data_IF_894697038649
#
_entry.id   IF_894697038649
#
_cell.length_a   1.000
_cell.length_b   1.000
_cell.length_c   1.000
_cell.angle_alpha   90.00
_cell.angle_beta   90.00
_cell.angle_gamma   90.00
#
_symmetry.space_group_name_H-M   'P 1'
#
loop_
_entity.id
_entity.type
_entity.pdbx_description
1 polymer ?
#
# COMPACT_ATOMS: atom_id res chain seq x y z
N UNK A 1 11.30 2.18 23.22
CA UNK A 1 10.16 1.24 22.06
C UNK A 1 9.77 2.19 21.43
N UNK A 2 8.74 3.20 22.09
CA UNK A 2 7.55 3.94 21.22
C UNK A 2 8.41 4.99 19.94
N UNK A 3 9.48 5.46 20.50
CA UNK A 3 9.74 6.30 19.53
C UNK A 3 10.34 5.84 17.80
N UNK A 4 10.63 4.34 18.47
CA UNK A 4 10.70 3.09 17.06
C UNK A 4 9.99 2.61 16.45
N UNK A 5 8.67 2.62 17.39
CA UNK A 5 7.35 2.32 16.37
C UNK A 5 6.97 3.68 15.84
N UNK A 6 6.77 5.01 16.06
CA UNK A 6 6.98 5.64 15.48
C UNK A 6 7.70 6.24 14.14
N UNK A 7 9.19 6.26 13.99
CA UNK A 7 9.76 5.80 13.23
C UNK A 7 9.45 5.02 12.12
N UNK A 8 8.76 3.50 12.53
CA UNK A 8 8.59 2.49 11.52
C UNK A 8 7.41 2.58 11.24
N UNK A 9 6.70 3.55 11.54
CA UNK A 9 5.48 3.82 11.54
C UNK A 9 5.19 5.23 9.76
N UNK A 10 6.12 6.03 10.22
CA UNK A 10 6.38 6.89 8.96
C UNK A 10 7.33 6.08 7.90
N UNK A 11 8.16 5.46 8.39
CA UNK A 11 8.79 4.68 7.02
C UNK A 11 7.70 3.97 6.32
N UNK A 12 7.20 3.51 7.17
CA UNK A 12 5.81 2.96 6.34
C UNK A 12 5.07 3.53 5.46
N UNK A 13 4.51 4.60 5.69
CA UNK A 13 4.06 5.31 5.20
C UNK A 13 4.76 6.32 3.92
N UNK A 14 5.98 6.84 4.36
CA UNK A 14 6.59 7.23 2.64
C UNK A 14 7.10 6.32 2.43
N UNK A 15 7.58 5.33 2.83
CA UNK A 15 8.15 3.87 1.88
C UNK A 15 6.88 3.40 0.92
N UNK A 16 5.37 3.58 1.12
CA UNK A 16 4.64 3.21 0.36
C UNK A 16 4.44 4.52 -0.84
N UNK A 17 4.61 5.46 -0.87
CA UNK A 17 4.37 6.77 -1.02
C UNK A 17 5.48 7.52 -2.51
N UNK A 18 7.05 6.39 -1.83
CA UNK A 18 7.77 6.80 -2.47
C UNK A 18 8.10 5.62 -3.43
N UNK A 19 7.62 4.40 -3.66
CA UNK A 19 7.83 2.90 -4.00
C UNK A 19 6.46 3.50 -5.00
N UNK A 20 5.61 3.93 -5.14
CA UNK A 20 4.20 4.34 -5.65
C UNK A 20 4.60 5.01 -6.88
N UNK A 21 5.36 6.28 -6.00
CA UNK A 21 5.60 7.41 -7.61
C UNK A 21 7.15 6.68 -8.31
N UNK A 22 7.73 6.41 -7.54
CA UNK A 22 8.91 5.73 -8.43
C UNK A 22 8.49 4.26 -9.31
N UNK A 23 7.34 3.60 -9.12
CA UNK A 23 6.73 2.71 -10.47
C UNK A 23 5.96 3.85 -11.34
N UNK A 24 5.15 4.63 -10.58
CA UNK A 24 3.92 4.85 -11.51
C UNK A 24 4.10 5.38 -13.43
N UNK A 25 5.62 5.58 -13.58
CA UNK A 25 6.08 5.41 -14.69
C UNK A 25 5.59 4.28 -15.57
N UNK A 26 6.43 3.20 -14.91
CA UNK A 26 6.22 2.00 -16.00
C UNK A 26 4.64 0.79 -15.63
N UNK A 27 3.92 1.93 -14.76
CA UNK A 27 2.73 0.83 -14.36
C UNK A 27 1.68 -0.01 -15.52
N UNK A 28 0.76 -0.76 -15.08
CA UNK A 28 0.06 -1.78 -16.14
C UNK A 28 1.33 -1.61 -16.91
N UNK A 29 2.25 -2.08 -17.89
CA UNK A 29 2.99 -2.30 -18.63
C UNK A 29 2.98 -4.26 -18.59
N UNK A 30 1.90 -4.83 -18.84
CA UNK A 30 2.20 -6.10 -19.11
C UNK A 30 2.66 -7.03 -20.05
N UNK A 31 2.87 -6.05 -21.10
CA UNK A 31 3.58 -6.65 -22.97
C UNK A 31 5.16 -6.87 -21.68
N UNK A 32 5.55 -8.06 -21.55
CA UNK A 32 6.87 -8.22 -20.78
C UNK A 32 8.46 -8.01 -22.02
N UNK A 33 8.22 -8.27 -23.20
CA UNK A 33 8.81 -8.39 -24.57
C UNK A 33 9.38 -6.79 -24.63
N UNK A 34 8.08 -5.83 -24.44
CA UNK A 34 8.08 -4.52 -24.10
C UNK A 34 8.87 -3.90 -23.08
N UNK A 35 8.79 -4.59 -22.64
CA UNK A 35 9.34 -4.09 -20.90
C UNK A 35 10.65 -4.26 -21.03
N UNK A 36 11.01 -5.44 -20.80
CA UNK A 36 12.45 -5.66 -21.29
C UNK A 36 13.21 -4.73 -22.37
N UNK A 37 12.87 -4.40 -23.11
CA UNK A 37 13.23 -3.25 -24.10
C UNK A 37 13.72 -2.05 -23.55
N UNK A 38 12.32 -1.23 -22.77
CA UNK A 38 12.58 -0.55 -21.84
C UNK A 38 13.38 -0.59 -20.52
N UNK A 39 13.83 -1.78 -19.85
CA UNK A 39 14.44 -1.93 -18.50
C UNK A 39 16.02 -1.83 -19.22
N UNK A 40 16.20 -2.88 -20.55
CA UNK A 40 17.37 -2.54 -21.22
C UNK A 40 17.99 -1.05 -21.51
N UNK A 41 17.16 -0.16 -22.03
CA UNK A 41 17.46 1.47 -21.96
C UNK A 41 17.58 1.72 -20.96
N UNK A 42 16.91 1.59 -19.88
CA UNK A 42 16.74 2.14 -18.28
C UNK A 42 17.07 0.94 -17.29
N UNK A 43 18.52 0.68 -16.95
CA UNK A 43 18.95 -0.23 -16.07
C UNK A 43 17.99 0.18 -14.43
N UNK A 44 17.74 1.81 -14.26
CA UNK A 44 17.62 2.34 -13.29
C UNK A 44 15.98 2.95 -13.60
N UNK A 45 14.61 1.73 -13.32
CA UNK A 45 13.74 2.03 -14.35
C UNK A 45 12.62 2.98 -13.10
N UNK A 46 13.32 3.42 -12.08
CA UNK A 46 12.45 4.49 -11.12
C UNK A 46 12.28 5.71 -11.53
N UNK A 47 11.54 6.23 -11.74
CA UNK A 47 10.82 7.87 -11.87
C UNK A 47 11.88 7.89 -13.49
N UNK A 48 11.10 7.25 -14.36
CA UNK A 48 11.54 7.19 -15.26
C UNK A 48 11.06 7.98 -16.26
N UNK A 49 11.61 9.16 -16.91
CA UNK A 49 10.95 10.23 -17.68
C UNK A 49 10.03 10.03 -18.35
N UNK A 50 9.90 9.02 -19.28
CA UNK A 50 8.91 9.09 -20.20
C UNK A 50 8.09 7.93 -19.66
N UNK A 51 6.56 7.84 -19.70
CA UNK A 51 5.89 6.99 -18.69
C UNK A 51 5.57 5.83 -20.28
N UNK A 52 5.74 4.71 -19.77
CA UNK A 52 5.33 3.58 -20.57
C UNK A 52 3.96 3.10 -20.33
N UNK A 53 3.19 3.25 -19.10
CA UNK A 53 1.81 3.32 -18.66
C UNK A 53 0.95 3.32 -19.92
N UNK A 54 -0.06 1.98 -20.29
CA UNK A 54 -0.50 2.29 -21.66
C UNK A 54 -1.68 3.09 -21.06
N UNK A 55 -2.28 2.98 -20.02
CA UNK A 55 -3.60 3.44 -19.27
C UNK A 55 -3.68 5.42 -19.14
N UNK A 56 -2.38 5.76 -18.75
CA UNK A 56 -2.72 7.36 -18.40
C UNK A 56 -1.12 7.61 -18.71
N UNK A 57 -1.27 9.37 -18.90
CA UNK A 57 0.00 10.04 -18.87
C UNK A 57 0.27 11.15 -17.41
N UNK A 58 0.89 11.03 -16.56
CA UNK A 58 1.48 11.73 -15.38
C UNK A 58 2.60 11.92 -15.56
N UNK A 59 2.72 13.39 -14.85
CA UNK A 59 4.35 13.94 -14.86
C UNK A 59 5.02 13.15 -13.69
N UNK A 60 6.09 11.92 -13.81
CA UNK A 60 6.52 11.76 -13.18
C UNK A 60 7.46 11.93 -11.74
N UNK A 61 7.21 11.43 -10.84
CA UNK A 61 7.35 11.64 -9.43
C UNK A 61 5.85 12.30 -9.00
N UNK A 62 4.96 12.32 -9.66
CA UNK A 62 3.25 11.90 -9.33
C UNK A 62 3.05 10.68 -8.69
N UNK A 63 2.25 10.42 -7.65
CA UNK A 63 1.43 9.05 -7.59
C UNK A 63 0.91 8.72 -8.77
N UNK A 64 0.62 7.56 -8.26
CA UNK A 64 -0.56 6.73 -9.41
C UNK A 64 -1.82 6.53 -8.62
N UNK A 65 -3.25 6.27 -9.42
CA UNK A 65 -4.51 5.99 -8.75
C UNK A 65 -4.43 5.39 -7.39
N UNK A 66 -3.25 4.72 -6.55
CA UNK A 66 -3.09 3.91 -5.45
C UNK A 66 -2.68 5.34 -4.57
N UNK A 67 -1.39 5.27 -4.60
CA UNK A 67 -0.63 6.48 -3.90
C UNK A 67 -1.78 7.65 -3.66
N UNK A 68 -2.44 8.50 -4.88
CA UNK A 68 -3.45 9.20 -4.31
C UNK A 68 -4.22 9.05 -3.45
N UNK A 69 -4.72 7.59 -3.11
CA UNK A 69 -5.66 7.44 -2.23
C UNK A 69 -4.99 7.27 -1.22
N UNK A 70 -4.26 7.06 -0.96
CA UNK A 70 -3.14 6.67 -0.02
C UNK A 70 -3.14 8.14 0.49
N UNK A 71 -2.80 9.11 0.04
CA UNK A 71 -2.41 10.47 0.65
C UNK A 71 -3.71 10.68 1.37
N UNK A 72 -5.12 10.88 0.34
CA UNK A 72 -6.68 11.35 0.98
C UNK A 72 -6.80 10.34 1.94
N UNK A 73 -6.26 9.34 2.65
CA UNK A 73 -6.91 8.51 3.63
C UNK A 73 -5.94 8.98 4.82
N UNK A 74 -4.72 9.34 4.62
CA UNK A 74 -3.15 9.83 5.67
C UNK A 74 -3.84 11.46 6.19
N UNK A 75 -4.17 12.58 4.91
CA UNK A 75 -4.98 13.69 4.90
C UNK A 75 -6.14 13.38 6.12
N UNK A 76 -7.29 12.86 5.88
CA UNK A 76 -8.22 12.52 6.81
C UNK A 76 -8.16 12.09 7.83
N UNK A 77 -6.95 11.10 8.27
CA UNK A 77 -6.54 10.49 9.66
C UNK A 77 -5.75 11.91 10.10
N UNK A 78 -5.41 12.95 9.61
CA UNK A 78 -4.36 13.60 10.42
C UNK A 78 -5.09 14.93 10.34
N UNK A 79 -6.55 15.00 9.90
CA UNK A 79 -7.34 16.10 9.73
C UNK A 79 -8.70 15.51 11.26
N UNK A 80 -8.60 14.22 11.25
CA UNK A 80 -9.71 13.61 11.93
C UNK A 80 -9.79 12.58 13.03
N UNK A 81 -8.35 12.11 13.18
CA UNK A 81 -7.80 10.95 14.41
C UNK A 81 -8.80 9.59 14.13
N UNK A 82 -9.47 9.75 12.67
CA UNK A 82 -9.96 8.33 12.40
C UNK A 82 -10.63 8.50 10.60
N UNK A 83 -10.88 7.24 10.09
CA UNK A 83 -11.06 7.43 8.74
C UNK A 83 -12.06 8.12 8.85
N UNK A 84 -12.83 8.59 7.59
CA UNK A 84 -14.10 8.96 7.30
C UNK A 84 -15.04 8.14 6.72
N UNK A 85 -16.39 7.73 6.94
CA UNK A 85 -16.88 6.64 6.51
C UNK A 85 -17.75 7.33 5.05
N UNK A 86 -17.66 8.51 5.08
CA UNK A 86 -18.75 9.26 4.00
C UNK A 86 -18.10 10.40 3.77
N UNK A 87 -18.37 11.03 1.81
CA UNK A 87 -17.67 11.70 1.29
C UNK A 87 -18.01 12.99 0.50
N UNK A 88 -17.78 13.86 -0.15
CA UNK A 88 -16.70 13.55 -0.96
C UNK A 88 -15.26 13.67 -1.22
N UNK A 89 -14.62 13.04 -1.62
CA UNK A 89 -13.32 13.05 -2.08
C UNK A 89 -12.72 13.59 -3.40
N UNK A 90 -12.07 14.82 -3.37
CA UNK A 90 -11.85 15.57 -5.18
C UNK A 90 -10.45 14.94 -5.18
N UNK A 91 -10.24 14.77 -6.41
CA UNK A 91 -9.14 13.90 -6.94
C UNK A 91 -8.98 13.31 -8.23
N UNK A 92 -8.06 13.02 -8.83
CA UNK A 92 -8.64 12.14 -10.05
C UNK A 92 -7.93 10.97 -9.73
N UNK A 93 -8.90 10.47 -10.52
CA UNK A 93 -9.28 8.99 -9.75
C UNK A 93 -9.89 8.01 -11.71
N UNK A 94 -9.05 6.99 -11.65
CA UNK A 94 -10.11 5.55 -12.40
C UNK A 94 -9.50 4.67 -12.55
N UNK A 95 -9.85 3.54 -11.54
CA UNK A 95 -9.62 2.16 -11.69
C UNK A 95 -11.09 1.89 -11.05
N UNK A 96 -11.68 0.28 -11.25
CA UNK A 96 -12.98 -0.03 -11.23
C UNK A 96 -13.45 0.20 -9.95
N UNK A 97 -12.84 -0.64 -8.87
CA UNK A 97 -13.50 -0.05 -7.49
C UNK A 97 -14.05 1.33 -7.36
N UNK A 98 -13.31 1.98 -8.15
CA UNK A 98 -13.67 3.82 -7.47
C UNK A 98 -14.67 4.29 -8.73
N UNK A 99 -14.71 3.76 -9.74
CA UNK A 99 -16.02 3.98 -10.81
C UNK A 99 -17.46 3.49 -9.81
N UNK A 100 -17.36 2.41 -9.50
CA UNK A 100 -18.29 1.55 -8.73
C UNK A 100 -18.78 2.66 -7.54
N UNK A 101 -17.91 2.82 -6.40
CA UNK A 101 -17.98 4.01 -5.91
C UNK A 101 -18.35 5.14 -5.84
N UNK A 102 -17.79 5.71 -6.96
CA UNK A 102 -18.37 7.44 -7.27
C UNK A 102 -19.99 7.03 -8.19
N UNK A 103 -20.35 5.96 -8.79
CA UNK A 103 -21.80 5.70 -9.16
C UNK A 103 -22.16 5.34 -7.75
N UNK A 104 -22.13 4.71 -6.85
CA UNK A 104 -23.30 4.72 -5.75
C UNK A 104 -23.12 5.91 -4.97
N UNK A 105 -22.38 6.74 -4.68
CA UNK A 105 -22.45 8.01 -4.48
C UNK A 105 -23.25 9.28 -5.16
N UNK A 106 -23.22 8.99 -6.41
CA UNK A 106 -23.90 9.79 -7.03
C UNK A 106 -25.50 9.68 -7.43
N UNK A 107 -25.84 8.08 -6.88
CA UNK A 107 -27.19 7.63 -6.57
C UNK A 107 -27.42 8.03 -4.53
N UNK A 108 -26.81 8.56 -4.07
CA UNK A 108 -26.72 8.95 -2.79
C UNK A 108 -27.30 7.45 -1.92
N UNK A 109 -26.32 6.51 -2.46
CA UNK A 109 -25.99 5.17 -1.51
C UNK A 109 -25.86 5.60 -0.42
N UNK A 110 -25.78 4.43 1.07
CA UNK A 110 -25.23 4.19 2.28
C UNK A 110 -24.04 3.95 2.30
N UNK A 111 -24.14 2.55 1.47
CA UNK A 111 -22.89 2.32 0.93
C UNK A 111 -22.83 2.21 -0.32
N UNK A 112 -21.59 2.78 -0.17
CA UNK A 112 -20.88 3.00 -1.45
C UNK A 112 -20.04 2.34 -2.22
N UNK A 113 -19.30 1.62 -1.35
CA UNK A 113 -18.07 0.55 -2.19
C UNK A 113 -18.43 -0.43 -3.25
N UNK A 114 -17.87 -0.79 -4.26
CA UNK A 114 -18.66 -1.54 -5.23
C UNK A 114 -18.30 -2.93 -4.89
N UNK A 115 -19.32 -3.52 -5.00
CA UNK A 115 -19.76 -5.22 -4.77
C UNK A 115 -19.18 -5.67 -5.76
N UNK A 116 -18.56 -5.73 -6.90
CA UNK A 116 -18.00 -6.61 -7.76
C UNK A 116 -16.56 -6.61 -8.01
N UNK A 117 -16.29 -5.70 -7.04
CA UNK A 117 -14.34 -5.68 -7.40
C UNK A 117 -13.56 -6.44 -6.65
N UNK A 118 -13.13 -7.44 -6.73
CA UNK A 118 -12.22 -8.41 -5.93
C UNK A 118 -10.73 -7.76 -6.11
N UNK A 119 -10.38 -6.57 -6.85
CA UNK A 119 -8.86 -6.21 -7.08
C UNK A 119 -8.42 -5.69 -5.82
N UNK A 120 -6.91 -5.97 -5.90
CA UNK A 120 -6.15 -5.55 -4.61
C UNK A 120 -5.97 -4.24 -4.06
N UNK A 121 -6.82 -3.18 -5.04
CA UNK A 121 -7.30 -2.24 -4.80
C UNK A 121 -7.45 -1.27 -3.56
N UNK A 122 -7.91 -2.18 -2.71
CA UNK A 122 -8.27 -2.08 -1.09
C UNK A 122 -7.63 -1.95 -0.47
N UNK A 123 -6.13 -2.75 -0.31
CA UNK A 123 -4.66 -2.55 0.47
C UNK A 123 -3.95 -1.41 0.16
N UNK A 124 -3.80 -1.83 -1.45
CA UNK A 124 -2.48 -0.53 -1.54
C UNK A 124 -2.20 1.07 -1.27
N UNK A 125 -3.77 1.14 -0.49
CA UNK A 125 -4.08 2.51 0.35
C UNK A 125 -3.79 2.77 2.20
N UNK A 126 -3.74 1.03 2.29
CA UNK A 126 -3.99 1.53 3.75
C UNK A 126 -3.07 1.96 4.80
N UNK A 127 -1.42 1.78 4.25
CA UNK A 127 -0.27 1.78 4.78
C UNK A 127 -0.58 3.07 6.14
N UNK A 128 -1.10 4.47 5.85
CA UNK A 128 -1.47 5.09 6.91
C UNK A 128 -2.62 4.67 7.80
N UNK A 129 -3.71 4.08 7.32
CA UNK A 129 -4.38 3.54 8.58
C UNK A 129 -3.94 2.51 9.93
N UNK A 130 -3.22 0.93 8.84
CA UNK A 130 -2.39 0.41 9.64
C UNK A 130 -0.96 1.02 10.09
N UNK A 131 -0.58 1.82 9.95
CA UNK A 131 -0.11 3.07 11.12
C UNK A 131 -0.33 3.66 11.25
N UNK A 132 -1.53 4.25 11.12
CA UNK A 132 -2.46 4.58 12.73
C UNK A 132 -2.34 3.94 13.98
N UNK A 133 -3.61 2.73 13.34
CA UNK A 133 -3.97 1.58 14.47
C UNK A 133 -3.07 0.43 14.50
N UNK A 134 -1.49 0.67 14.69
CA UNK A 134 -0.65 -0.52 14.83
C UNK A 134 -0.66 -0.69 16.30
N UNK A 135 -0.77 -1.95 16.57
CA UNK A 135 -1.32 -2.43 17.81
C UNK A 135 -2.25 -2.18 18.92
N UNK A 136 -3.22 -1.46 17.92
CA UNK A 136 -4.73 -1.69 18.78
C UNK A 136 -5.74 -2.46 18.32
N UNK A 137 -5.83 -3.18 19.04
CA UNK A 137 -7.07 -4.44 18.72
C UNK A 137 -8.22 -4.35 18.15
N UNK A 138 -8.21 -3.16 17.61
CA UNK A 138 -9.29 -2.54 16.55
C UNK A 138 -8.97 -2.17 15.01
N UNK A 139 -7.28 -2.44 14.95
CA UNK A 139 -6.96 -1.99 13.75
C UNK A 139 -7.61 -2.86 12.40
N UNK A 140 -8.09 -3.84 12.76
CA UNK A 140 -8.54 -4.97 10.94
C UNK A 140 -9.82 -4.17 11.37
N UNK A 141 -10.51 -3.87 12.49
CA UNK A 141 -11.83 -2.98 11.86
C UNK A 141 -11.91 -2.16 11.46
N UNK A 142 -10.75 -0.98 11.76
CA UNK A 142 -10.52 0.45 11.38
C UNK A 142 -10.29 0.29 9.65
N UNK A 143 -9.35 -1.03 9.41
CA UNK A 143 -9.05 -1.24 8.23
C UNK A 143 -10.44 -1.75 6.98
N UNK A 144 -11.10 -2.78 7.91
CA UNK A 144 -12.21 -2.77 7.43
C UNK A 144 -13.05 -1.73 6.50
N UNK A 145 -13.66 -1.00 7.52
CA UNK A 145 -14.25 0.22 7.77
C UNK A 145 -13.64 1.40 6.73
N UNK A 146 -12.00 1.55 6.47
CA UNK A 146 -11.62 2.34 5.64
C UNK A 146 -11.73 1.49 3.86
N UNK A 147 -11.97 0.28 3.84
CA UNK A 147 -12.01 -0.43 2.74
C UNK A 147 -13.33 -0.45 1.52
N UNK A 148 -14.23 -1.05 3.19
CA UNK A 148 -15.74 -0.66 2.48
C UNK A 148 -16.07 0.37 2.04
N UNK A 149 -15.36 1.71 2.14
CA UNK A 149 -15.81 2.79 1.37
C UNK A 149 -16.17 2.72 0.13
N UNK A 150 -15.12 2.28 -0.40
CA UNK A 150 -14.72 1.88 -2.03
C UNK A 150 -14.88 0.14 -2.72
N UNK A 151 -14.74 -0.34 -1.86
CA UNK A 151 -14.80 -2.25 -1.84
C UNK A 151 -15.79 -2.37 -1.11
N UNK A 152 -17.01 -3.03 -1.60
CA UNK A 152 -17.57 -3.37 -0.65
C UNK A 152 -18.16 -5.17 -0.86
N UNK A 153 -17.13 -5.91 -1.11
CA UNK A 153 -17.10 -7.54 -1.08
C UNK A 153 -16.26 -8.31 0.07
N UNK A 154 -16.79 -9.08 0.37
CA UNK A 154 -15.83 -10.36 1.40
C UNK A 154 -15.24 -10.71 0.47
N UNK A 155 -14.47 -10.68 -0.29
CA UNK A 155 -14.14 -12.08 -1.38
C UNK A 155 -12.62 -11.89 -1.45
N UNK A 156 -11.69 -10.92 -0.57
CA UNK A 156 -10.47 -11.06 -0.34
C UNK A 156 -9.81 -11.41 0.41
N UNK A 157 -8.19 -11.94 0.44
CA UNK A 157 -7.29 -12.32 1.76
C UNK A 157 -6.53 -11.19 2.05
N UNK A 158 -6.91 -10.26 2.24
CA UNK A 158 -6.23 -8.94 2.66
C UNK A 158 -5.13 -9.05 3.65
N UNK A 159 -6.02 -9.58 5.26
CA UNK A 159 -5.52 -9.52 6.62
C UNK A 159 -4.03 -10.28 6.55
N UNK A 160 -3.89 -10.84 5.60
CA UNK A 160 -2.16 -11.70 5.69
C UNK A 160 -1.52 -9.87 5.37
N UNK A 161 -1.67 -8.88 4.25
CA UNK A 161 -0.79 -8.09 4.17
C UNK A 161 -0.81 -7.00 5.21
N UNK A 162 -1.92 -6.93 5.78
CA UNK A 162 -2.30 -5.75 7.00
C UNK A 162 -1.04 -6.30 8.36
N UNK A 163 -1.66 -7.54 8.41
CA UNK A 163 -0.60 -8.24 9.53
C UNK A 163 0.67 -8.26 9.55
N UNK A 164 1.60 -8.41 7.73
CA UNK A 164 2.85 -8.00 8.27
C UNK A 164 3.00 -6.66 8.52
N UNK A 165 2.72 -5.91 7.42
CA UNK A 165 2.62 -4.45 8.05
C UNK A 165 2.77 -4.24 9.48
N UNK A 166 1.78 -4.23 10.07
CA UNK A 166 1.17 -4.07 11.48
C UNK A 166 2.54 -4.66 12.23
N UNK A 167 2.68 -5.94 11.89
CA UNK A 167 4.72 -6.22 12.51
C UNK A 167 5.73 -6.09 12.03
N UNK A 168 5.59 -5.42 10.89
CA UNK A 168 7.09 -4.80 10.58
C UNK A 168 6.92 -3.61 11.49
N UNK A 169 5.43 -2.58 11.54
CA UNK A 169 6.16 -1.07 12.27
C UNK A 169 6.08 -1.55 13.54
N UNK A 170 5.52 -2.75 14.04
CA UNK A 170 5.86 -2.53 15.66
C UNK A 170 7.35 -3.23 16.17
N UNK A 171 7.98 -4.66 15.28
CA UNK A 171 8.70 -5.30 15.66
C UNK A 171 10.26 -4.90 14.70
N UNK A 172 10.17 -4.04 13.28
CA UNK A 172 10.93 -3.71 12.87
C UNK A 172 11.67 -5.37 11.93
N UNK A 173 12.64 -5.20 11.60
CA UNK A 173 12.98 -6.49 10.94
C UNK A 173 13.05 -7.49 11.65
N UNK A 174 12.33 -8.64 11.19
CA UNK A 174 12.23 -10.23 11.61
C UNK A 174 12.26 -11.45 10.77
N UNK A 175 13.27 -11.96 11.19
CA UNK A 175 13.63 -13.03 9.92
C UNK A 175 12.56 -14.17 9.99
N UNK A 176 11.67 -14.46 11.41
CA UNK A 176 10.80 -15.44 11.92
C UNK A 176 9.31 -14.24 11.58
N UNK A 177 9.38 -13.24 10.83
CA UNK A 177 7.67 -12.53 10.60
C UNK A 177 6.71 -13.03 10.21
N UNK A 178 6.92 -14.20 8.76
CA UNK A 178 6.28 -15.20 8.50
C UNK A 178 5.54 -16.51 9.51
N UNK A 179 6.34 -17.10 10.14
CA UNK A 179 5.90 -17.83 10.61
C UNK A 179 5.10 -17.19 12.52
N UNK A 180 5.24 -16.11 12.66
CA UNK A 180 4.61 -14.73 13.55
C UNK A 180 3.04 -14.44 13.08
N UNK A 181 3.02 -14.54 11.45
CA UNK A 181 1.89 -13.81 10.78
C UNK A 181 1.12 -15.27 10.75
N UNK A 182 1.63 -16.54 10.41
CA UNK A 182 0.58 -17.68 10.42
C UNK A 182 0.28 -18.14 11.60
N UNK A 183 1.15 -17.61 13.20
CA UNK A 183 0.43 -18.28 14.04
C UNK A 183 -0.57 -17.11 14.38
N UNK A 184 -0.76 -15.93 14.01
CA UNK A 184 -1.56 -15.25 14.29
C UNK A 184 -3.43 -15.36 13.44
N UNK A 185 -2.81 -16.03 11.88
CA UNK A 185 -3.85 -16.57 11.25
C UNK A 185 -4.43 -18.42 11.77
N UNK A 186 -3.71 -18.59 12.01
CA UNK A 186 -4.29 -20.21 13.23
C UNK A 186 -5.05 -20.36 13.75
N UNK A 187 -4.97 -19.11 15.47
CA UNK A 187 -5.55 -18.73 16.25
C UNK A 187 -7.05 -19.33 15.62
N UNK A 188 -7.66 -19.77 16.49
CA UNK A 188 -9.20 -20.01 16.50
C UNK A 188 -9.68 -19.18 16.75
N UNK A 189 -9.50 -18.30 17.77
CA UNK A 189 -10.29 -17.11 18.35
C UNK A 189 -9.96 -15.45 17.38
N UNK A 190 -9.23 -15.90 16.65
CA UNK A 190 -8.81 -14.72 16.04
C UNK A 190 -10.17 -13.90 15.55
N UNK A 191 -10.24 -12.41 15.70
CA UNK A 191 -11.44 -11.93 15.21
C UNK A 191 -10.95 -11.86 13.41
N UNK A 192 -12.31 -11.44 12.67
CA UNK A 192 -12.49 -12.07 11.38
C UNK A 192 -11.57 -12.62 10.97
N UNK A 193 -12.34 -14.20 11.38
CA UNK A 193 -11.63 -15.10 10.32
C UNK A 193 -12.67 -15.56 9.58
N UNK A 194 -11.81 -15.47 8.09
CA UNK A 194 -11.93 -15.80 6.83
C UNK A 194 -11.86 -17.86 6.60
N UNK A 195 -13.00 -17.89 5.56
CA UNK A 195 -12.49 -19.60 5.23
C UNK A 195 -11.82 -20.35 4.42
N UNK A 196 -10.75 -19.31 4.06
CA UNK A 196 -9.63 -19.64 3.20
C UNK A 196 -8.64 -19.45 3.66
N UNK A 197 -8.41 -19.41 5.29
CA UNK A 197 -7.57 -19.29 5.82
C UNK A 197 -6.80 -20.66 6.39
N UNK A 198 -7.27 -22.11 5.40
CA UNK A 198 -6.62 -23.58 5.52
C UNK A 198 -5.47 -23.43 4.15
N UNK A 199 -5.72 -22.04 2.95
CA UNK A 199 -4.93 -22.72 1.69
C UNK A 199 -3.87 -21.36 1.51
N UNK A 200 -3.06 -21.49 2.08
CA UNK A 200 -1.62 -21.11 1.90
C UNK A 200 -1.31 -21.39 0.51
N UNK A 201 -1.41 -22.23 0.05
CA UNK A 201 -1.56 -22.91 -1.44
C UNK A 201 -2.00 -22.03 -2.62
N UNK A 202 -2.95 -20.98 -2.27
CA UNK A 202 -4.00 -20.27 -3.18
C UNK A 202 -4.31 -19.12 -3.33
N UNK A 203 -2.93 -18.77 -2.42
CA UNK A 203 -2.38 -17.02 -2.39
C UNK A 203 -2.85 -16.56 -3.63
N UNK A 204 -3.03 -15.48 -4.37
CA UNK A 204 -2.64 -14.78 -5.58
C UNK A 204 -1.70 -14.66 -5.77
N UNK A 205 -1.51 -14.97 -6.96
CA UNK A 205 0.47 -14.87 -7.37
C UNK A 205 1.16 -13.78 -7.30
N UNK A 206 0.15 -12.12 -7.19
CA UNK A 206 0.24 -11.07 -6.42
C UNK A 206 1.33 -10.87 -5.25
N UNK A 207 0.03 -11.74 -4.50
CA UNK A 207 0.36 -11.72 -3.18
C UNK A 207 1.72 -12.42 -2.88
N UNK A 208 2.32 -13.68 -3.67
CA UNK A 208 3.18 -14.12 -3.53
C UNK A 208 4.55 -13.67 -3.52
N UNK A 209 4.87 -13.46 -4.64
CA UNK A 209 5.91 -12.17 -5.45
C UNK A 209 6.23 -10.78 -4.70
N UNK A 210 4.79 -10.00 -4.11
CA UNK A 210 5.33 -9.34 -3.36
C UNK A 210 5.86 -9.60 -1.67
N UNK A 211 5.20 -10.84 -1.13
CA UNK A 211 5.88 -11.06 0.36
C UNK A 211 7.19 -11.76 -0.04
N UNK A 212 7.44 -12.23 -1.02
CA UNK A 212 9.21 -12.85 -1.41
C UNK A 212 9.57 -11.53 -1.40
N UNK A 213 9.18 -11.02 -2.11
CA UNK A 213 10.18 -9.45 -2.44
C UNK A 213 10.53 -8.53 -0.41
N UNK A 214 9.41 -8.59 0.25
CA UNK A 214 9.30 -7.89 1.39
C UNK A 214 10.27 -8.81 2.57
N UNK A 215 10.28 -10.44 2.14
CA UNK A 215 11.50 -11.27 3.02
C UNK A 215 12.65 -11.57 2.81
N UNK A 216 12.72 -11.39 1.46
CA UNK A 216 14.46 -11.56 0.94
C UNK A 216 14.75 -10.00 0.88
N UNK A 217 14.15 -9.20 0.59
CA UNK A 217 15.35 -8.15 -0.24
C UNK A 217 15.89 -7.56 1.28
N UNK A 218 16.86 -7.40 0.52
CA UNK A 218 18.50 -6.01 1.61
C UNK A 218 18.44 -4.82 1.14
N UNK A 219 17.17 -4.46 0.34
CA UNK A 219 17.76 -3.25 0.00
C UNK A 219 16.51 -2.64 -0.83
N UNK A 220 15.65 -1.49 0.11
CA UNK A 220 14.47 -0.66 -0.40
C UNK A 220 14.69 -0.45 -2.40
N UNK A 221 15.49 0.28 -2.70
CA UNK A 221 15.87 0.18 -4.00
C UNK A 221 15.19 -0.91 -5.00
N UNK A 222 16.27 -1.91 -4.39
CA UNK A 222 16.62 -3.16 -5.44
C UNK A 222 14.95 -3.81 -5.53
N UNK A 223 14.48 -4.06 -3.87
CA UNK A 223 13.29 -4.44 -4.29
C UNK A 223 11.84 -3.87 -5.01
N UNK A 224 12.12 -2.67 -5.03
CA UNK A 224 10.96 -1.92 -5.56
C UNK A 224 11.35 -1.78 -7.49
N UNK A 225 12.76 -2.03 -7.55
CA UNK A 225 12.74 -2.45 -8.74
C UNK A 225 12.55 -3.39 -9.55
N UNK A 226 13.45 -4.71 -8.60
CA UNK A 226 12.61 -6.00 -8.92
C UNK A 226 11.41 -6.18 -9.08
N UNK A 227 10.72 -5.66 -8.49
CA UNK A 227 8.49 -5.34 -8.69
C UNK A 227 8.64 -4.86 -10.26
N UNK A 228 8.94 -3.56 -10.39
CA UNK A 228 9.20 -3.26 -12.01
C UNK A 228 9.36 -4.27 -12.92
N UNK A 229 10.28 -4.85 -12.72
CA UNK A 229 11.07 -6.08 -13.61
C UNK A 229 10.15 -6.71 -14.26
N UNK A 230 9.38 -7.01 -13.28
CA UNK A 230 8.41 -7.75 -13.65
C UNK A 230 7.07 -7.66 -13.92
N UNK A 231 6.88 -6.29 -14.44
CA UNK A 231 5.96 -5.95 -15.55
C UNK A 231 4.24 -5.73 -14.48
N UNK A 232 3.08 -5.66 -14.97
CA UNK A 232 1.99 -5.55 -15.03
C UNK A 232 1.68 -4.37 -13.85
N UNK A 233 0.75 -4.63 -12.59
CA UNK A 233 0.60 -3.85 -11.30
C UNK A 233 1.73 -3.41 -10.78
N UNK A 234 2.42 -2.57 -11.04
CA UNK A 234 4.01 -2.45 -9.76
C UNK A 234 3.86 -1.49 -9.32
N UNK A 235 2.46 -0.85 -9.59
CA UNK A 235 2.40 0.28 -7.90
C UNK A 235 1.85 -0.45 -6.95
N UNK A 236 0.47 -1.16 -7.31
CA UNK A 236 0.14 -1.79 -6.31
C UNK A 236 0.84 -2.68 -5.48
N UNK A 237 1.95 -3.56 -6.03
CA UNK A 237 2.88 -4.47 -5.63
C UNK A 237 3.85 -3.48 -4.87
N UNK A 238 4.57 -2.69 -5.44
CA UNK A 238 5.30 -1.49 -5.35
C UNK A 238 5.07 -0.99 -3.52
N UNK A 239 3.80 -0.37 -3.92
CA UNK A 239 3.35 0.42 -2.26
C UNK A 239 3.59 -0.53 -0.89
N UNK A 240 3.23 -1.48 -1.49
CA UNK A 240 2.78 -2.59 -0.24
C UNK A 240 4.34 -2.92 0.38
N UNK A 241 5.56 -3.38 -0.79
CA UNK A 241 6.62 -3.69 -0.85
C UNK A 241 7.23 -2.27 0.16
N UNK A 242 7.10 -0.86 -0.40
CA UNK A 242 7.77 -0.37 0.13
C UNK A 242 7.28 0.56 1.48
N UNK A 243 5.87 0.48 1.95
CA UNK A 243 5.50 0.25 3.02
C UNK A 243 5.96 -0.83 4.42
N UNK A 244 6.31 -2.46 3.67
CA UNK A 244 6.62 -2.93 4.74
C UNK A 244 8.62 -2.99 4.61
N UNK A 245 9.50 -2.24 3.90
CA UNK A 245 10.69 -1.98 3.63
C UNK A 245 10.68 -0.89 4.56
N UNK A 246 10.06 -0.06 4.23
CA UNK A 246 9.79 1.53 5.28
C UNK A 246 10.02 0.94 6.42
N UNK A 247 8.87 0.47 7.11
CA UNK A 247 8.81 -0.65 8.27
C UNK A 247 9.70 -0.67 8.84
N UNK A 248 10.42 -1.54 8.18
CA UNK A 248 11.65 -2.00 8.62
C UNK A 248 12.94 -1.75 8.57
N UNK A 249 13.11 -0.34 7.67
CA UNK A 249 14.50 0.20 7.48
C UNK A 249 14.16 1.52 8.15
N UNK A 250 12.94 2.34 8.46
CA UNK A 250 12.39 3.23 9.21
C UNK A 250 12.61 4.40 7.89
N UNK A 251 11.91 5.47 8.61
CA UNK A 251 12.09 6.84 7.56
C UNK A 251 13.85 7.44 7.21
N UNK A 252 14.96 7.04 8.11
CA UNK A 252 16.43 6.98 7.21
C UNK A 252 16.76 6.24 6.35
N UNK A 253 16.15 5.35 6.30
CA UNK A 253 16.36 4.06 4.97
C UNK A 253 16.06 4.56 3.61
N UNK A 254 15.26 5.36 3.78
CA UNK A 254 14.66 5.42 2.39
C UNK A 254 15.34 6.10 1.67
N UNK A 255 15.66 6.20 0.51
CA UNK A 255 16.63 6.76 -0.48
C UNK A 255 16.25 8.16 -0.36
N UNK A 256 17.54 9.40 -0.01
CA UNK A 256 16.90 10.70 -0.33
C UNK A 256 16.79 11.33 -1.86
N UNK A 257 17.29 10.47 -2.72
CA UNK A 257 17.48 11.05 -4.02
C UNK A 257 16.30 10.47 -4.43
N UNK A 258 15.22 9.68 -3.98
CA UNK A 258 14.09 9.23 -4.57
C UNK A 258 12.88 10.12 -3.44
N UNK A 259 12.96 9.97 -2.53
CA UNK A 259 12.12 11.44 -1.72
C UNK A 259 12.01 12.91 -2.40
N UNK A 260 13.03 13.04 -2.64
CA UNK A 260 13.27 14.63 -3.34
C UNK A 260 12.58 14.68 -4.82
N UNK A 261 12.29 13.41 -5.97
CA UNK A 261 11.58 12.72 -6.72
C UNK A 261 9.93 13.05 -6.31
N UNK A 262 9.75 12.07 -5.28
CA UNK A 262 8.31 12.30 -4.97
C UNK A 262 7.14 13.49 -5.15
N UNK A 263 7.07 14.17 -5.78
CA UNK A 263 6.12 15.37 -5.47
C UNK A 263 5.36 16.03 -4.27
N UNK A 264 4.65 14.72 -3.67
CA UNK A 264 3.78 14.78 -2.71
C UNK A 264 4.29 14.37 -0.76
N UNK A 265 5.88 14.39 -1.43
CA UNK A 265 6.91 13.77 0.05
C UNK A 265 6.76 14.57 1.26
N UNK A 266 6.61 15.98 0.95
CA UNK A 266 6.48 17.22 1.77
C UNK A 266 5.23 16.90 2.88
N UNK A 267 3.95 17.02 1.92
CA UNK A 267 2.78 16.55 2.73
C UNK A 267 2.46 15.75 3.30
N UNK A 268 3.04 14.26 2.49
CA UNK A 268 2.65 13.08 3.29
C UNK A 268 3.73 12.76 4.54
N UNK A 269 5.05 13.27 4.32
CA UNK A 269 5.74 13.43 5.65
C UNK A 269 5.01 14.02 6.87
N UNK A 270 4.78 15.54 6.58
CA UNK A 270 4.28 16.34 7.39
C UNK A 270 2.87 15.51 8.21
N UNK A 271 2.01 14.94 7.79
CA UNK A 271 0.74 13.87 7.91
C UNK A 271 1.70 12.11 8.37
N UNK A 272 2.32 11.97 8.10
CA UNK A 272 2.92 10.93 8.79
C UNK A 272 3.00 11.36 10.27
N UNK A 273 3.92 12.27 10.08
CA UNK A 273 4.46 12.60 11.57
C UNK A 273 3.17 13.16 12.10
N UNK A 274 1.98 13.47 12.43
CA UNK A 274 1.42 14.12 13.22
C UNK A 274 0.44 12.61 13.63
N UNK A 275 0.17 12.09 12.57
CA UNK A 275 -0.61 10.57 12.70
C UNK A 275 0.18 9.44 13.36
N UNK A 276 1.69 9.69 13.94
CA UNK A 276 2.10 8.40 14.35
C UNK A 276 2.54 9.28 15.97
N UNK A 277 1.77 10.54 16.00
CA UNK A 277 2.15 11.20 17.06
C UNK A 277 1.75 10.18 18.96
N UNK A 278 0.87 9.44 18.57
CA UNK A 278 0.34 8.23 19.42
C UNK A 278 1.07 7.73 20.06
N UNK A 279 2.19 6.97 19.13
CA UNK A 279 3.17 6.46 19.09
C UNK A 279 4.57 6.51 19.62
N UNK A 280 4.28 7.85 20.27
CA UNK A 280 5.42 8.57 21.14
C UNK A 280 5.59 8.87 22.38
#
# INVERSE_FOLDING_TARGET
>A
MAAAVANRAIGAIVGSAVADAAAQPLHWVYDLQKLQVILAQHPNPEFCPESANPFYRRQTGQQSCYGDQAVVLLESLSACGGPRPQLPIEGPWRHASLKGFLKNVDAGKEETGCEDDCQIDGITKLAPVVAFYAGKPDMLEKVEQAVRVTQNNDASDWDYFLRFLEHFILNGPDPKALDSVLDQLSDPNRKQPQDLDKAIIGLPGAFQAALHGVLTATRYEQAVRDTMSCGGCTCSRGSFIGACLGAQIGLEGIPVSWTSKTQCYASVLEHAKKITRQHQ
#
